data_IF_433613270778
#
_entry.id   IF_433613270778
#
_cell.length_a   1.000
_cell.length_b   1.000
_cell.length_c   1.000
_cell.angle_alpha   90.00
_cell.angle_beta   90.00
_cell.angle_gamma   90.00
#
_symmetry.space_group_name_H-M   'P 1'
#
loop_
_entity.id
_entity.type
_entity.pdbx_description
1 polymer ?
#
# COMPACT_ATOMS: atom_id res chain seq x y z
N UNK A 1 -18.66 -0.69 -10.51
CA UNK A 1 -18.31 -0.54 -9.21
C UNK A 1 -18.77 -2.11 -8.43
N UNK A 2 -17.90 -2.42 -7.17
CA UNK A 2 -19.14 -3.32 -6.44
C UNK A 2 -19.11 -2.20 -5.29
N UNK A 3 -18.27 -1.48 -4.79
CA UNK A 3 -18.49 -0.46 -3.27
C UNK A 3 -17.39 0.57 -3.47
N UNK A 4 -17.92 1.50 -2.78
CA UNK A 4 -17.28 2.79 -3.10
C UNK A 4 -17.55 2.89 -1.05
N UNK A 5 -16.42 3.58 -0.48
CA UNK A 5 -16.22 3.92 1.12
C UNK A 5 -16.54 5.39 0.76
N UNK A 6 -17.89 5.84 1.29
CA UNK A 6 -18.19 7.02 1.18
C UNK A 6 -17.69 8.31 1.87
N UNK A 7 -17.73 7.40 3.40
CA UNK A 7 -16.79 8.55 4.50
C UNK A 7 -15.21 8.40 4.00
N UNK A 8 -14.62 8.03 3.09
CA UNK A 8 -13.56 8.54 2.74
C UNK A 8 -13.47 9.26 1.41
N UNK A 9 -14.50 8.54 0.22
CA UNK A 9 -15.08 9.46 -0.59
C UNK A 9 -15.20 10.78 -0.62
N UNK A 10 -15.86 10.86 0.89
CA UNK A 10 -16.34 12.60 1.71
C UNK A 10 -15.33 13.52 1.86
N UNK A 11 -14.21 12.75 2.44
CA UNK A 11 -13.03 13.62 3.83
C UNK A 11 -12.44 13.65 1.98
N UNK A 12 -11.65 12.63 1.10
CA UNK A 12 -11.34 13.86 -0.42
C UNK A 12 -11.92 14.41 -0.87
N UNK A 13 -12.58 15.28 -0.93
CA UNK A 13 -13.62 16.09 -1.42
C UNK A 13 -14.18 15.80 -2.73
N UNK A 14 -14.08 14.07 -2.85
CA UNK A 14 -14.43 13.69 -4.38
C UNK A 14 -16.02 13.85 -4.80
N UNK A 15 -16.12 14.96 -5.39
CA UNK A 15 -17.54 15.43 -6.39
C UNK A 15 -18.24 14.32 -7.15
N UNK A 16 -17.05 13.73 -7.45
CA UNK A 16 -17.17 12.30 -8.73
C UNK A 16 -18.50 11.98 -8.62
N UNK A 17 -19.30 11.59 -9.65
CA UNK A 17 -20.68 11.19 -9.39
C UNK A 17 -19.95 9.13 -9.96
N UNK A 18 -20.71 8.46 -10.01
CA UNK A 18 -20.17 7.16 -9.77
C UNK A 18 -19.37 6.27 -11.24
N UNK A 19 -20.18 7.14 -12.04
CA UNK A 19 -19.47 6.64 -13.40
C UNK A 19 -18.33 7.20 -13.91
N UNK A 20 -17.56 8.29 -13.27
CA UNK A 20 -16.59 9.08 -13.07
C UNK A 20 -15.69 8.40 -12.26
N UNK A 21 -15.86 8.05 -11.10
CA UNK A 21 -15.27 7.55 -10.02
C UNK A 21 -14.73 5.95 -10.83
N UNK A 22 -15.63 5.52 -11.37
CA UNK A 22 -15.85 4.29 -11.88
C UNK A 22 -14.36 4.27 -12.75
N UNK A 23 -14.52 5.05 -13.68
CA UNK A 23 -13.69 5.23 -14.33
C UNK A 23 -12.51 5.46 -14.27
N UNK A 24 -12.36 5.86 -12.80
CA UNK A 24 -10.83 6.56 -12.23
C UNK A 24 -10.09 5.61 -11.46
N UNK A 25 -11.15 4.41 -11.19
CA UNK A 25 -11.20 3.24 -9.87
C UNK A 25 -10.66 2.45 -10.90
N UNK A 26 -11.43 2.03 -12.41
CA UNK A 26 -10.94 1.10 -12.87
C UNK A 26 -9.42 1.17 -14.38
N UNK A 27 -9.24 2.65 -13.89
CA UNK A 27 -7.64 3.02 -14.40
C UNK A 27 -8.11 3.40 -16.08
N UNK A 28 -9.15 3.40 -16.61
CA UNK A 28 -9.78 3.56 -17.72
C UNK A 28 -9.75 5.70 -18.12
N UNK A 29 -9.60 6.07 -17.13
CA UNK A 29 -9.25 7.66 -16.89
C UNK A 29 -8.07 7.81 -15.88
N UNK A 30 -7.50 8.73 -16.04
CA UNK A 30 -6.14 9.42 -15.20
C UNK A 30 -7.08 10.04 -14.44
N UNK A 31 -6.59 10.34 -12.91
CA UNK A 31 -7.25 11.16 -12.06
C UNK A 31 -6.94 12.55 -12.23
N UNK A 32 -5.63 12.98 -12.36
CA UNK A 32 -5.27 14.28 -13.03
C UNK A 32 -4.64 14.09 -14.53
N UNK A 33 -4.52 14.52 -15.30
CA UNK A 33 -3.70 14.85 -16.48
C UNK A 33 -2.21 13.59 -16.46
N UNK A 34 -1.64 13.12 -15.45
CA UNK A 34 -0.67 12.89 -14.98
C UNK A 34 -0.50 11.30 -15.27
N UNK A 35 0.97 10.92 -16.13
CA UNK A 35 1.14 9.27 -15.90
C UNK A 35 0.62 8.29 -14.77
N UNK A 36 0.02 7.08 -14.81
CA UNK A 36 0.32 6.33 -13.59
C UNK A 36 2.14 5.75 -13.42
N UNK A 37 2.50 5.98 -12.36
CA UNK A 37 3.83 5.44 -11.75
C UNK A 37 3.32 3.76 -11.05
N UNK A 38 4.21 2.86 -11.34
CA UNK A 38 4.91 1.68 -11.27
C UNK A 38 5.98 1.89 -10.40
N UNK A 39 6.31 1.84 -9.05
CA UNK A 39 7.70 1.92 -8.14
C UNK A 39 8.52 0.67 -8.00
N UNK A 40 9.97 0.70 -8.19
CA UNK A 40 10.62 0.02 -7.80
C UNK A 40 11.16 -0.14 -6.21
N UNK A 41 11.28 -1.21 -5.76
CA UNK A 41 11.67 -1.62 -4.44
C UNK A 41 12.31 -2.94 -4.68
N UNK A 42 12.96 -3.02 -3.25
CA UNK A 42 13.64 -4.37 -3.22
C UNK A 42 12.99 -4.64 -1.86
N UNK A 43 13.69 -6.30 -1.37
CA UNK A 43 12.74 -6.86 -0.15
C UNK A 43 13.50 -7.66 0.62
N UNK A 44 13.44 -7.65 2.45
CA UNK A 44 13.73 -8.84 2.90
C UNK A 44 12.81 -9.93 2.99
N UNK A 45 12.53 -10.58 1.98
CA UNK A 45 11.82 -11.83 1.90
C UNK A 45 11.87 -13.49 2.55
N UNK A 46 11.17 -13.35 3.86
CA UNK A 46 11.31 -15.24 4.48
C UNK A 46 12.88 -14.98 4.70
N UNK A 47 14.07 -14.45 5.47
CA UNK A 47 15.23 -14.17 5.25
C UNK A 47 16.17 -14.08 4.33
N UNK A 48 15.08 -14.29 2.86
CA UNK A 48 16.05 -13.80 2.05
C UNK A 48 16.08 -12.61 0.71
N UNK A 49 17.14 -11.64 0.78
CA UNK A 49 17.09 -10.60 -0.47
C UNK A 49 16.77 -10.87 -1.57
N UNK A 50 15.68 -10.53 -2.31
CA UNK A 50 15.76 -10.02 -3.57
C UNK A 50 15.70 -8.59 -3.97
N UNK A 51 16.75 -8.40 -4.64
CA UNK A 51 17.36 -7.38 -4.93
C UNK A 51 16.15 -6.32 -6.17
N UNK A 52 15.07 -6.80 -6.49
CA UNK A 52 14.24 -5.88 -7.19
C UNK A 52 12.94 -6.97 -7.22
N UNK A 53 12.05 -6.19 -6.52
CA UNK A 53 10.65 -6.84 -6.94
C UNK A 53 9.74 -5.26 -7.22
N UNK A 54 9.09 -4.85 -7.19
CA UNK A 54 8.07 -3.05 -7.03
C UNK A 54 6.76 -3.53 -7.50
N UNK A 55 5.75 -2.73 -7.58
CA UNK A 55 4.69 -2.68 -7.94
C UNK A 55 4.00 -3.85 -8.94
N UNK A 56 4.02 -4.95 -8.94
CA UNK A 56 4.10 -5.93 -9.93
C UNK A 56 2.26 -6.17 -10.07
N UNK A 57 1.56 -5.26 -9.61
CA UNK A 57 0.39 -5.26 -10.20
C UNK A 57 -0.26 -4.08 -9.37
N UNK A 58 0.70 -3.03 -9.23
CA UNK A 58 -0.05 -1.68 -8.64
C UNK A 58 0.61 -0.20 -9.41
N UNK A 59 -0.21 0.25 -8.91
CA UNK A 59 0.69 2.05 -9.37
C UNK A 59 -0.31 2.93 -8.99
N UNK A 60 0.43 4.27 -8.59
CA UNK A 60 0.25 5.36 -8.33
C UNK A 60 -0.32 5.87 -9.65
N UNK A 61 -1.96 6.27 -9.37
CA UNK A 61 -2.34 7.59 -10.35
C UNK A 61 -2.54 8.70 -9.84
N UNK A 62 -2.19 9.33 -8.68
CA UNK A 62 -2.18 10.91 -8.52
C UNK A 62 -2.23 10.64 -6.95
N UNK A 63 -2.65 12.59 -6.65
CA UNK A 63 -2.19 12.35 -5.39
C UNK A 63 -3.78 13.47 -5.59
N UNK A 64 -4.79 13.81 -4.09
CA UNK A 64 -5.85 14.61 -3.59
C UNK A 64 -5.44 15.17 -2.24
N UNK A 65 -5.14 15.90 -1.91
CA UNK A 65 -5.26 16.66 -0.77
C UNK A 65 -3.96 16.06 0.18
N UNK A 66 -2.92 15.87 -0.37
CA UNK A 66 -1.51 15.68 0.21
C UNK A 66 -1.87 13.81 0.03
N UNK A 67 -2.78 13.05 -0.50
CA UNK A 67 -3.39 11.67 -0.10
C UNK A 67 -2.88 10.66 -1.68
N UNK A 68 -2.08 9.77 -1.41
CA UNK A 68 -1.38 9.64 -2.90
C UNK A 68 -3.06 8.62 -3.25
N UNK A 69 -2.97 7.96 -4.06
CA UNK A 69 -3.96 7.00 -4.55
C UNK A 69 -3.53 6.26 -5.37
N UNK A 70 -3.54 4.64 -5.04
CA UNK A 70 -2.61 3.60 -6.06
C UNK A 70 -4.15 2.66 -6.15
N UNK A 71 -4.23 1.86 -7.60
CA UNK A 71 -4.78 0.99 -8.19
C UNK A 71 -3.59 0.16 -7.86
N UNK A 72 -4.14 -1.39 -7.12
CA UNK A 72 -4.10 -2.95 -7.26
C UNK A 72 -4.85 -3.59 -7.93
N UNK A 73 -4.03 -4.52 -8.82
CA UNK A 73 -5.15 -4.84 -10.02
C UNK A 73 -5.31 -4.93 -11.30
N UNK A 74 -4.60 -3.51 -11.34
CA UNK A 74 -5.32 -2.75 -12.56
C UNK A 74 -4.36 -3.32 -14.34
N UNK A 75 -3.58 -4.65 -14.04
CA UNK A 75 -2.62 -4.94 -14.79
C UNK A 75 -1.37 -5.38 -14.47
N UNK A 76 -0.69 -5.16 -15.98
CA UNK A 76 0.54 -5.32 -16.15
C UNK A 76 1.24 -4.02 -15.80
N UNK A 77 2.42 -4.26 -15.26
CA UNK A 77 3.87 -3.15 -14.88
C UNK A 77 5.00 -3.75 -15.34
N UNK A 78 6.01 -2.64 -15.12
CA UNK A 78 7.39 -3.07 -15.65
C UNK A 78 8.08 -4.55 -14.72
N UNK A 79 7.74 -4.20 -13.23
CA UNK A 79 7.61 -5.16 -12.14
C UNK A 79 6.75 -6.49 -12.38
N UNK A 80 5.66 -7.06 -12.99
CA UNK A 80 4.99 -7.92 -12.73
C UNK A 80 5.93 -9.36 -13.20
N UNK A 81 6.99 -9.20 -13.50
CA UNK A 81 8.03 -10.35 -13.51
C UNK A 81 7.04 -11.75 -14.49
N UNK A 82 6.58 -11.49 -15.21
CA UNK A 82 5.81 -12.08 -16.39
C UNK A 82 4.41 -12.67 -15.24
N UNK A 83 3.95 -12.11 -14.45
CA UNK A 83 2.64 -12.32 -14.31
C UNK A 83 1.81 -11.05 -14.17
N UNK A 84 0.10 -11.76 -14.55
CA UNK A 84 -0.99 -10.95 -15.10
C UNK A 84 -1.47 -9.42 -14.54
N UNK A 85 -0.57 -8.97 -13.46
CA UNK A 85 -0.77 -7.86 -12.83
C UNK A 85 -2.43 -7.83 -12.26
N UNK A 86 -2.92 -8.94 -12.14
CA UNK A 86 -3.91 -8.57 -11.47
C UNK A 86 -4.16 -9.34 -10.10
N UNK A 87 -5.64 -8.47 -9.05
CA UNK A 87 -5.80 -9.08 -7.90
C UNK A 87 -7.09 -10.01 -8.45
N UNK A 88 -7.42 -11.35 -7.30
CA UNK A 88 -8.60 -11.86 -7.34
C UNK A 88 -9.56 -11.17 -6.52
N UNK A 89 -10.82 -11.61 -7.19
CA UNK A 89 -12.26 -10.16 -6.18
C UNK A 89 -12.10 -10.63 -4.33
N UNK A 90 -12.25 -12.18 -4.15
CA UNK A 90 -11.98 -12.50 -2.73
C UNK A 90 -11.09 -11.81 -1.85
N UNK A 91 -9.66 -11.72 -2.59
CA UNK A 91 -8.56 -11.24 -1.96
C UNK A 91 -8.29 -9.24 -1.72
N UNK A 92 -9.51 -8.93 -2.53
CA UNK A 92 -9.56 -8.05 -2.63
C UNK A 92 -10.65 -7.04 -1.20
N UNK A 93 -11.54 -8.21 -1.45
CA UNK A 93 -12.54 -7.59 -0.23
C UNK A 93 -12.17 -8.25 0.53
N UNK A 94 -11.28 -8.94 1.10
CA UNK A 94 -10.63 -9.10 2.55
C UNK A 94 -9.73 -7.62 2.35
N UNK A 95 -9.14 -7.22 1.85
CA UNK A 95 -8.30 -6.68 1.54
C UNK A 95 -9.10 -4.77 2.01
N UNK A 96 -10.01 -4.79 1.52
CA UNK A 96 -11.06 -3.87 1.57
C UNK A 96 -11.46 -3.60 3.00
N UNK A 97 -12.27 -4.88 3.25
CA UNK A 97 -13.18 -4.80 4.69
C UNK A 97 -12.49 -4.77 5.72
N UNK A 98 -10.93 -5.19 5.77
CA UNK A 98 -9.74 -5.35 6.44
C UNK A 98 -9.57 -4.03 6.66
N UNK A 99 -9.04 -3.24 5.73
CA UNK A 99 -8.82 -1.92 5.87
C UNK A 99 -9.65 -0.89 6.33
N UNK A 100 -11.05 -0.99 6.52
CA UNK A 100 -12.11 -0.59 6.88
C UNK A 100 -12.08 -0.65 8.67
N UNK A 101 -12.02 -1.94 9.11
CA UNK A 101 -11.93 -2.48 10.32
C UNK A 101 -11.00 -1.56 10.70
N UNK A 102 -9.63 -2.03 10.43
CA UNK A 102 -8.50 -1.40 11.09
C UNK A 102 -8.09 0.01 11.26
N UNK A 103 -9.17 0.94 10.30
CA UNK A 103 -9.56 2.54 10.59
C UNK A 103 -10.06 2.60 11.95
N UNK A 104 -10.98 1.85 11.50
CA UNK A 104 -12.59 1.90 12.60
C UNK A 104 -11.43 1.44 13.98
N UNK A 105 -10.44 0.47 14.19
CA UNK A 105 -9.81 0.17 15.65
C UNK A 105 -8.53 1.41 15.86
N UNK A 106 -8.79 2.32 15.31
CA UNK A 106 -7.85 3.20 15.16
C UNK A 106 -6.27 2.76 14.68
N UNK A 107 -6.04 2.24 13.94
CA UNK A 107 -5.14 1.36 13.48
C UNK A 107 -4.32 2.09 12.49
N UNK A 108 -3.21 2.59 12.23
CA UNK A 108 -2.66 3.51 10.94
C UNK A 108 -2.76 2.33 9.75
N UNK A 109 -2.94 2.96 8.84
CA UNK A 109 -3.49 1.73 7.59
C UNK A 109 -3.54 2.80 6.22
N UNK A 110 -3.03 1.92 5.36
CA UNK A 110 -3.68 2.70 3.92
C UNK A 110 -5.12 2.32 3.79
N UNK A 111 -6.13 2.88 3.64
CA UNK A 111 -7.35 3.13 3.35
C UNK A 111 -7.86 2.68 1.66
N UNK A 112 -9.12 2.32 2.05
CA UNK A 112 -9.32 1.49 1.00
C UNK A 112 -10.53 2.11 0.30
N UNK A 113 -10.73 2.92 -0.58
CA UNK A 113 -11.79 3.95 -1.33
C UNK A 113 -12.71 3.27 -2.28
N UNK A 114 -12.17 2.32 -3.04
CA UNK A 114 -13.56 1.57 -3.99
C UNK A 114 -12.66 -0.06 -4.28
N UNK A 115 -13.95 -0.74 -4.51
CA UNK A 115 -13.60 -2.15 -5.58
C UNK A 115 -14.19 -1.94 -6.59
N UNK A 116 -13.48 -2.38 -7.75
CA UNK A 116 -13.78 -2.27 -8.75
C UNK A 116 -13.66 -3.81 -9.66
N UNK A 117 -15.24 -4.48 -9.92
CA UNK A 117 -15.16 -5.76 -10.63
C UNK A 117 -14.46 -5.56 -11.80
N UNK A 118 -13.84 -6.40 -12.50
CA UNK A 118 -13.47 -6.75 -13.75
C UNK A 118 -14.09 -8.38 -14.80
N UNK A 119 -13.95 -7.81 -15.94
CA UNK A 119 -14.51 -9.15 -16.81
C UNK A 119 -13.46 -10.05 -16.74
N UNK A 120 -12.03 -9.73 -16.48
CA UNK A 120 -11.42 -10.45 -17.03
C UNK A 120 -11.29 -11.64 -15.62
N UNK A 121 -11.02 -12.58 -16.39
CA UNK A 121 -10.67 -14.03 -15.81
C UNK A 121 -9.19 -13.99 -15.09
N UNK A 122 -8.98 -14.71 -13.51
CA UNK A 122 -7.65 -14.64 -13.18
C UNK A 122 -7.24 -16.26 -13.06
N UNK A 123 -6.66 -16.92 -13.45
CA UNK A 123 -5.92 -18.43 -13.65
C UNK A 123 -5.05 -18.29 -12.00
N UNK A 124 -5.76 -18.96 -10.74
CA UNK A 124 -4.63 -18.91 -9.48
C UNK A 124 -5.04 -20.55 -9.28
N UNK A 125 -5.49 -20.95 -7.93
CA UNK A 125 -6.04 -22.20 -8.06
C UNK A 125 -6.92 -23.03 -8.78
N UNK A 126 -7.75 -21.84 -8.68
CA UNK A 126 -9.18 -21.98 -9.87
C UNK A 126 -9.05 -20.65 -10.41
N UNK A 127 -9.92 -20.85 -11.63
CA UNK A 127 -10.15 -19.15 -12.40
C UNK A 127 -11.31 -18.71 -11.67
N UNK A 128 -10.99 -17.40 -11.10
CA UNK A 128 -11.50 -16.38 -10.57
C UNK A 128 -11.64 -15.34 -11.18
N UNK A 129 -12.59 -14.09 -10.54
CA UNK A 129 -12.75 -13.16 -11.40
C UNK A 129 -11.82 -12.17 -10.46
N UNK A 130 -11.21 -11.00 -11.91
CA UNK A 130 -10.34 -10.16 -11.07
C UNK A 130 -11.31 -8.87 -10.65
N UNK A 131 -10.09 -8.53 -9.74
CA UNK A 131 -10.65 -7.51 -9.25
C UNK A 131 -9.99 -5.85 -9.33
N UNK A 132 -10.15 -4.59 -9.30
CA UNK A 132 -9.50 -3.29 -8.90
C UNK A 132 -9.38 -2.83 -7.36
N UNK A 133 -8.45 -2.38 -6.38
CA UNK A 133 -8.77 -1.95 -5.24
C UNK A 133 -8.10 -0.56 -5.24
N UNK A 134 -9.23 0.26 -5.38
CA UNK A 134 -8.44 1.61 -4.74
C UNK A 134 -7.91 1.75 -3.45
N UNK A 135 -6.47 2.17 -3.30
CA UNK A 135 -6.36 2.63 -2.04
C UNK A 135 -5.71 3.93 -1.89
N UNK A 136 -5.53 4.40 -0.75
CA UNK A 136 -5.22 5.31 -0.23
C UNK A 136 -4.29 5.73 1.10
N UNK A 137 -3.26 6.25 0.67
CA UNK A 137 -2.32 6.90 1.58
C UNK A 137 -1.74 7.82 1.83
N UNK A 138 -1.00 8.45 2.66
CA UNK A 138 -0.24 9.64 2.69
C UNK A 138 1.08 9.34 1.75
N UNK A 139 1.20 7.87 1.88
CA UNK A 139 2.24 8.13 0.79
C UNK A 139 2.75 5.98 0.90
N UNK A 140 2.75 5.69 -0.54
CA UNK A 140 3.45 4.51 -0.50
C UNK A 140 4.58 3.58 -0.30
N UNK A 141 5.63 4.64 0.32
CA UNK A 141 6.84 4.52 0.05
C UNK A 141 7.43 3.28 1.21
N UNK A 142 7.68 2.36 1.16
CA UNK A 142 8.26 1.08 1.91
C UNK A 142 9.58 1.30 1.80
N UNK A 143 10.27 0.10 3.22
CA UNK A 143 11.39 0.02 3.65
C UNK A 143 11.97 -0.62 2.28
N UNK A 144 11.37 -1.39 1.50
CA UNK A 144 11.92 -1.70 0.27
C UNK A 144 12.93 -1.12 -1.04
N UNK A 145 12.22 0.78 -1.09
CA UNK A 145 12.76 1.36 -1.74
C UNK A 145 14.42 2.00 -1.27
N UNK A 146 13.60 2.16 0.05
CA UNK A 146 15.61 2.37 0.65
C UNK A 146 16.51 1.52 0.20
N UNK A 147 16.61 -0.02 0.37
CA UNK A 147 16.83 -1.01 -0.13
C UNK A 147 17.45 -1.32 -1.31
N UNK A 148 16.57 -1.05 -2.33
CA UNK A 148 16.62 -0.75 -3.81
C UNK A 148 17.81 0.10 -4.28
N UNK A 149 17.71 1.28 -3.52
CA UNK A 149 19.17 2.20 -3.99
C UNK A 149 20.31 1.63 -3.22
N UNK A 150 20.33 1.50 -2.25
CA UNK A 150 21.26 0.93 -0.83
C UNK A 150 21.65 -0.36 -1.71
N UNK A 151 21.38 -1.04 -2.16
CA UNK A 151 21.65 -2.52 -2.51
C UNK A 151 22.29 -2.10 -3.73
N UNK A 152 22.06 -1.27 -4.59
CA UNK A 152 22.75 -0.96 -5.78
C UNK A 152 23.62 0.27 -5.66
N UNK A 153 24.38 0.54 -4.21
CA UNK A 153 25.51 1.26 -4.31
C UNK A 153 24.85 2.83 -4.25
N UNK A 154 23.63 3.29 -4.79
CA UNK A 154 23.61 4.36 -5.03
C UNK A 154 22.49 5.47 -3.85
N UNK A 155 24.15 5.82 -2.66
CA UNK A 155 23.89 6.42 -1.74
C UNK A 155 22.62 7.99 -2.00
N UNK A 156 23.17 8.41 -3.35
CA UNK A 156 22.37 9.91 -3.05
C UNK A 156 21.62 9.62 -3.41
N UNK A 157 21.04 8.44 -3.88
CA UNK A 157 19.39 8.16 -4.08
C UNK A 157 18.25 7.84 -2.66
N UNK A 158 19.31 7.18 -2.00
CA UNK A 158 19.47 7.39 -0.80
C UNK A 158 18.57 8.56 0.05
N UNK A 159 19.73 9.80 0.03
CA UNK A 159 19.36 10.38 0.68
C UNK A 159 18.80 11.41 -0.19
N UNK A 160 18.15 11.08 -0.88
CA UNK A 160 17.23 12.41 -1.91
C UNK A 160 15.77 11.82 -1.63
N UNK A 161 15.60 10.22 -1.70
CA UNK A 161 14.42 9.38 -0.76
C UNK A 161 14.14 10.21 0.49
N UNK A 162 15.28 10.18 1.54
CA UNK A 162 15.40 10.21 2.78
C UNK A 162 14.94 11.76 3.10
N UNK A 163 14.92 12.64 1.98
CA UNK A 163 15.01 14.13 2.49
C UNK A 163 13.38 14.49 1.58
N UNK A 164 13.01 13.97 0.56
CA UNK A 164 11.77 13.86 0.06
C UNK A 164 11.25 13.31 1.66
N UNK A 165 11.19 12.10 1.70
CA UNK A 165 10.25 11.86 3.32
C UNK A 165 10.04 12.48 4.26
N UNK A 166 11.19 13.75 4.65
CA UNK A 166 11.29 14.43 5.83
C UNK A 166 10.77 15.73 5.41
N UNK A 167 10.81 16.42 3.85
CA UNK A 167 10.33 17.42 3.57
C UNK A 167 8.69 16.97 3.22
N UNK A 168 8.07 15.76 2.90
CA UNK A 168 6.74 15.77 2.77
C UNK A 168 5.92 15.37 4.10
N UNK A 169 6.52 14.32 4.47
CA UNK A 169 6.15 13.47 5.80
C UNK A 169 6.19 13.56 7.21
N UNK A 170 7.34 14.66 7.53
CA UNK A 170 8.25 14.57 8.61
C UNK A 170 8.26 15.93 8.87
N UNK A 171 7.73 17.09 8.88
CA UNK A 171 7.94 18.28 8.64
C UNK A 171 8.86 19.26 9.96
N UNK A 172 8.40 18.24 10.96
CA UNK A 172 8.86 18.50 12.22
C UNK A 172 10.43 17.70 12.48
N UNK A 173 11.06 17.68 11.48
CA UNK A 173 12.36 17.48 11.27
C UNK A 173 13.04 17.95 9.98
N UNK A 174 14.72 18.19 10.73
CA UNK A 174 15.42 19.04 9.66
C UNK A 174 15.64 18.77 8.60
N UNK A 175 15.97 19.04 7.81
CA UNK A 175 16.40 18.41 5.79
C UNK A 175 17.75 18.17 6.32
N UNK A 176 18.16 17.03 6.27
CA UNK A 176 19.22 15.94 6.38
C UNK A 176 19.21 15.36 7.97
N UNK A 177 18.70 15.39 8.50
CA UNK A 177 18.63 14.85 9.73
C UNK A 177 18.16 13.33 9.42
N UNK A 178 18.89 12.55 8.77
CA UNK A 178 18.86 11.41 8.66
C UNK A 178 18.58 10.30 10.77
N UNK A 179 19.21 10.60 11.30
CA UNK A 179 19.13 10.06 12.38
C UNK A 179 17.78 10.34 13.26
N UNK A 180 17.12 11.77 13.12
CA UNK A 180 15.82 11.72 13.11
C UNK A 180 14.80 10.91 12.62
N UNK A 181 14.77 10.99 11.08
CA UNK A 181 14.06 10.22 10.27
C UNK A 181 14.06 9.19 10.76
N UNK A 182 15.56 8.16 11.22
CA UNK A 182 15.15 6.89 11.48
C UNK A 182 14.36 6.52 12.71
N UNK A 183 14.74 7.11 13.72
CA UNK A 183 14.20 7.46 15.45
C UNK A 183 12.91 7.19 14.85
N UNK A 184 12.30 8.34 14.04
CA UNK A 184 10.85 8.50 13.59
C UNK A 184 10.54 6.99 13.23
N UNK A 185 11.01 6.90 12.05
CA UNK A 185 10.45 5.26 11.52
C UNK A 185 10.24 4.11 12.47
N UNK A 186 11.13 4.42 13.65
CA UNK A 186 10.95 2.95 14.32
C UNK A 186 9.82 3.41 15.57
N UNK A 187 9.88 4.60 15.66
CA UNK A 187 8.44 5.01 16.69
C UNK A 187 7.02 4.94 15.94
N UNK A 188 7.03 5.18 14.64
CA UNK A 188 5.57 5.26 13.84
C UNK A 188 4.99 3.39 14.15
N UNK A 189 6.86 2.22 13.64
CA UNK A 189 6.20 1.07 13.69
C UNK A 189 6.18 0.18 14.48
N UNK A 190 6.55 0.86 15.74
CA UNK A 190 6.74 0.36 16.95
C UNK A 190 4.61 0.48 17.46
N UNK A 191 4.64 1.70 17.20
CA UNK A 191 3.28 2.54 17.47
C UNK A 191 1.82 1.13 16.80
N UNK A 192 2.75 0.82 15.17
CA UNK A 192 1.82 0.56 14.65
C UNK A 192 1.91 -1.04 15.08
N UNK A 193 2.70 -1.83 15.29
CA UNK A 193 3.07 -3.33 15.62
C UNK A 193 1.92 -3.33 17.19
N UNK A 194 2.38 -2.23 18.07
CA UNK A 194 1.79 -2.49 19.81
C UNK A 194 0.19 -2.32 19.43
N UNK A 195 -0.43 -1.99 18.28
CA UNK A 195 -1.59 -1.52 17.98
C UNK A 195 -2.35 -3.27 17.41
N UNK A 196 -1.28 -3.42 16.75
CA UNK A 196 -1.66 -4.83 16.22
C UNK A 196 -1.98 -5.85 16.93
N UNK A 197 -1.09 -6.24 17.87
CA UNK A 197 -1.13 -6.91 19.07
C UNK A 197 -1.95 -6.82 19.79
N UNK A 198 -2.36 -5.91 20.28
CA UNK A 198 -3.72 -5.50 21.47
C UNK A 198 -4.90 -5.29 20.86
N UNK A 199 -4.96 -5.63 19.45
CA UNK A 199 -6.43 -6.33 18.58
C UNK A 199 -6.09 -7.71 18.08
N UNK A 200 -4.91 -8.13 18.77
CA UNK A 200 -5.20 -9.49 18.41
C UNK A 200 -5.01 -10.07 16.42
N UNK A 201 -4.44 -8.79 15.98
CA UNK A 201 -4.10 -8.55 14.20
C UNK A 201 -2.38 -9.35 14.06
N UNK A 202 -2.78 -10.28 13.42
CA UNK A 202 -1.30 -10.85 12.74
C UNK A 202 -1.21 -10.42 11.60
N UNK A 203 -0.38 -9.86 10.77
CA UNK A 203 -0.08 -9.35 9.55
C UNK A 203 0.64 -10.14 8.39
N UNK A 204 1.16 -11.56 9.15
CA UNK A 204 1.51 -12.56 8.36
C UNK A 204 2.73 -12.28 7.56
N UNK A 205 3.14 -11.57 7.00
CA UNK A 205 4.14 -10.75 6.24
C UNK A 205 4.76 -9.41 6.33
N UNK A 206 5.89 -9.55 7.22
CA UNK A 206 6.27 -8.53 7.61
C UNK A 206 7.99 -8.26 6.85
N UNK A 207 7.72 -8.57 5.83
CA UNK A 207 9.13 -8.31 4.87
C UNK A 207 8.97 -6.65 4.62
N UNK A 208 10.41 -6.89 4.41
CA UNK A 208 10.85 -5.04 4.33
C UNK A 208 9.75 -4.55 3.23
N UNK A 209 9.67 -5.05 1.93
CA UNK A 209 8.63 -4.56 0.82
C UNK A 209 7.46 -4.62 1.43
N UNK A 210 6.91 -5.00 2.33
CA UNK A 210 5.48 -5.16 2.88
C UNK A 210 5.43 -3.94 4.20
N UNK A 211 6.69 -3.17 4.38
CA UNK A 211 6.32 -2.24 5.66
C UNK A 211 6.72 -0.72 5.28
N UNK A 212 5.36 0.23 5.68
CA UNK A 212 5.29 1.75 5.23
C UNK A 212 6.63 2.38 6.31
N UNK A 213 7.01 3.16 5.42
CA UNK A 213 8.03 4.21 5.82
C UNK A 213 7.38 5.08 7.40
N UNK A 214 6.14 5.25 7.01
CA UNK A 214 5.04 6.05 8.07
C UNK A 214 4.58 5.21 9.09
N UNK A 215 4.94 3.93 9.27
CA UNK A 215 4.21 2.71 9.89
C UNK A 215 2.91 2.94 9.76
N UNK A 216 2.37 2.50 8.52
CA UNK A 216 0.84 2.18 7.85
C UNK A 216 0.84 0.58 7.47
N UNK A 217 -0.28 0.18 7.88
CA UNK A 217 0.10 -1.36 7.62
C UNK A 217 -0.79 -0.98 5.85
N UNK A 218 0.01 -1.89 5.57
CA UNK A 218 0.24 -2.15 3.99
C UNK A 218 -0.06 -3.78 3.68
N UNK A 219 -0.49 -3.87 2.19
CA UNK A 219 -0.75 -5.04 1.82
C UNK A 219 -1.30 -6.45 2.43
N UNK A 220 -2.12 -6.27 2.90
CA UNK A 220 -3.37 -7.46 3.44
C UNK A 220 -3.23 -8.35 2.52
N UNK A 221 -2.41 -9.60 2.76
CA UNK A 221 -2.39 -10.78 2.63
C UNK A 221 -3.28 -11.88 3.19
N UNK A 222 -2.32 -13.15 4.02
CA UNK A 222 -2.55 -13.97 4.94
C UNK A 222 -3.05 -13.42 6.14
N UNK A 223 -2.95 -11.97 5.99
CA UNK A 223 -3.73 -11.47 7.71
C UNK A 223 -4.76 -12.50 8.32
N UNK A 224 -4.56 -12.64 9.59
CA UNK A 224 -5.59 -12.57 10.19
C UNK A 224 -5.56 -12.23 11.41
N UNK A 225 -7.21 -12.04 12.38
CA UNK A 225 -7.01 -11.62 13.71
C UNK A 225 -7.19 -12.86 14.95
N UNK A 226 -6.72 -12.74 16.15
CA UNK A 226 -6.99 -14.22 16.85
C UNK A 226 -8.20 -14.37 17.40
N UNK A 227 -9.08 -15.46 17.30
CA UNK A 227 -10.47 -15.71 17.79
C UNK A 227 -10.31 -16.20 19.50
N UNK A 228 -9.45 -16.32 19.81
CA UNK A 228 -9.29 -16.63 21.53
C UNK A 228 -8.11 -16.05 21.74
N UNK A 229 -7.77 -15.50 22.87
CA UNK A 229 -6.41 -15.29 23.45
C UNK A 229 -4.95 -15.78 23.23
N UNK A 230 -4.25 -15.90 22.44
CA UNK A 230 -3.37 -16.89 22.24
C UNK A 230 -1.88 -15.85 22.10
N UNK A 231 -0.82 -16.16 22.83
CA UNK A 231 0.22 -15.62 23.37
C UNK A 231 0.98 -15.90 22.27
N UNK A 232 1.11 -16.71 21.30
CA UNK A 232 2.41 -17.29 20.65
C UNK A 232 1.67 -17.16 19.22
N UNK A 233 0.39 -16.34 18.93
CA UNK A 233 -0.26 -15.62 17.52
C UNK A 233 0.74 -14.79 17.56
N UNK A 234 0.94 -15.44 15.82
CA UNK A 234 2.58 -14.22 15.33
C UNK A 234 1.85 -13.83 14.00
#
# INVERSE_FOLDING_TARGET
LIHVNESLKQDLSLKSNDNELLSICSGERPLNDESPISTAYAGHQFGYFVPQLGDGRSCLIGEIDGLELSLKGAGTSPFSRGADGRAVLRSSIREYLCSIAMQGLNIPTTRALAIVNSDSQVYREHVENAAIITRVAESHIRFGHFEYFASQGQNENVKKLADFVIKHHMSELERGDYLGLFKKVIELTSIMIARWQAQGFSHGVMNTDNMSILGLTIDYGPFSFMETYDPAFI
#
